data_IF_220863882824
#
_entry.id   IF_220863882824
#
_cell.length_a   1.000
_cell.length_b   1.000
_cell.length_c   1.000
_cell.angle_alpha   90.00
_cell.angle_beta   90.00
_cell.angle_gamma   90.00
#
_symmetry.space_group_name_H-M   'P 1'
#
loop_
_entity.id
_entity.type
_entity.pdbx_description
1 polymer ?
#
# COMPACT_ATOMS: atom_id res chain seq x y z
N UNK A 1 -13.59 13.25 -27.63
CA UNK A 1 -13.19 11.92 -26.87
C UNK A 1 -14.36 11.61 -25.90
N UNK A 2 -15.74 11.04 -25.74
CA UNK A 2 -16.61 10.92 -25.28
C UNK A 2 -15.99 10.91 -23.51
N UNK A 3 -16.71 12.18 -22.66
CA UNK A 3 -16.38 12.24 -21.07
C UNK A 3 -17.01 10.38 -21.06
N UNK A 4 -16.00 9.74 -20.13
CA UNK A 4 -16.34 8.10 -19.01
C UNK A 4 -17.69 9.05 -18.19
N UNK A 5 -18.35 9.21 -17.86
CA UNK A 5 -19.49 9.20 -16.93
C UNK A 5 -18.79 8.41 -15.75
N UNK A 6 -18.54 9.09 -14.84
CA UNK A 6 -18.48 7.86 -13.20
C UNK A 6 -19.10 6.63 -13.34
N UNK A 7 -20.27 6.55 -13.51
CA UNK A 7 -20.66 4.90 -13.32
C UNK A 7 -20.12 4.22 -14.52
N UNK A 8 -19.55 4.76 -15.70
CA UNK A 8 -19.11 3.87 -16.52
C UNK A 8 -17.46 3.53 -16.14
N UNK A 9 -17.06 4.33 -15.26
CA UNK A 9 -15.63 4.00 -14.79
C UNK A 9 -16.08 3.27 -13.57
N UNK A 10 -16.64 3.13 -12.62
CA UNK A 10 -16.93 2.22 -11.79
C UNK A 10 -17.19 1.15 -12.21
N UNK A 11 -17.77 0.86 -13.26
CA UNK A 11 -18.31 -0.15 -13.70
C UNK A 11 -17.08 -1.07 -14.55
N UNK A 12 -16.11 -0.93 -15.01
CA UNK A 12 -14.79 -0.70 -15.50
C UNK A 12 -14.06 -1.39 -14.73
N UNK A 13 -13.93 -0.73 -13.14
CA UNK A 13 -12.97 -1.30 -12.17
C UNK A 13 -13.71 -1.84 -11.57
N UNK A 14 -14.72 -2.24 -11.38
CA UNK A 14 -15.62 -3.81 -11.08
C UNK A 14 -15.32 -4.50 -12.00
N UNK A 15 -15.36 -4.62 -13.30
CA UNK A 15 -15.09 -6.25 -13.83
C UNK A 15 -13.05 -6.04 -14.10
N UNK A 16 -12.70 -5.03 -14.03
CA UNK A 16 -11.18 -5.22 -13.98
C UNK A 16 -10.43 -6.09 -12.45
N UNK A 17 -11.48 -6.07 -11.53
CA UNK A 17 -11.65 -6.35 -10.59
C UNK A 17 -11.82 -7.85 -10.48
N UNK A 18 -12.92 -8.35 -11.20
CA UNK A 18 -13.47 -9.86 -11.63
C UNK A 18 -12.49 -10.18 -12.39
N UNK A 19 -11.67 -9.63 -13.57
CA UNK A 19 -11.09 -10.42 -13.98
C UNK A 19 -9.64 -10.79 -13.47
N UNK A 20 -9.13 -10.26 -12.13
CA UNK A 20 -8.18 -10.23 -11.36
C UNK A 20 -8.42 -11.46 -10.83
N UNK A 21 -9.36 -11.87 -10.21
CA UNK A 21 -10.07 -12.29 -9.21
C UNK A 21 -10.17 -14.16 -10.12
N UNK A 22 -10.79 -13.89 -11.17
CA UNK A 22 -10.47 -15.03 -12.50
C UNK A 22 -9.17 -15.53 -12.26
N UNK A 23 -8.50 -14.32 -12.78
CA UNK A 23 -6.98 -14.70 -12.94
C UNK A 23 -6.30 -15.44 -11.89
N UNK A 24 -6.44 -15.12 -10.54
CA UNK A 24 -6.07 -15.68 -9.44
C UNK A 24 -6.63 -17.38 -9.32
N UNK A 25 -7.96 -17.75 -9.70
CA UNK A 25 -8.25 -18.75 -9.01
C UNK A 25 -7.65 -19.87 -10.42
N UNK A 26 -7.30 -19.42 -11.69
CA UNK A 26 -6.98 -20.04 -12.89
C UNK A 26 -5.61 -19.92 -12.54
N UNK A 27 -4.63 -19.50 -12.32
CA UNK A 27 -3.31 -18.99 -12.30
C UNK A 27 -2.47 -19.60 -11.21
N UNK A 28 -3.21 -19.32 -9.73
CA UNK A 28 -3.05 -19.46 -8.87
C UNK A 28 -3.54 -20.87 -8.15
N UNK A 29 -2.56 -21.82 -7.44
CA UNK A 29 -3.04 -22.95 -7.06
C UNK A 29 -3.20 -22.49 -5.54
N UNK A 30 -4.39 -22.99 -5.03
CA UNK A 30 -4.91 -22.84 -3.81
C UNK A 30 -4.21 -23.34 -2.47
N UNK A 31 -3.95 -22.06 -1.37
CA UNK A 31 -3.10 -22.77 -0.52
C UNK A 31 -4.30 -22.95 0.94
N UNK A 32 -3.92 -23.77 1.21
CA UNK A 32 -4.33 -24.76 2.60
C UNK A 32 -3.98 -24.19 3.55
N UNK A 33 -4.31 -24.08 4.71
CA UNK A 33 -4.21 -23.81 6.26
C UNK A 33 -3.95 -22.12 6.67
N UNK A 34 -3.11 -21.64 7.15
CA UNK A 34 -2.96 -20.57 7.50
C UNK A 34 -1.44 -19.78 6.77
N UNK A 35 -2.32 -18.57 6.10
CA UNK A 35 -0.37 -18.28 5.24
C UNK A 35 -0.58 -16.79 6.12
N UNK A 36 1.09 -16.12 6.52
CA UNK A 36 1.12 -15.12 6.68
C UNK A 36 2.26 -14.35 5.61
N UNK A 37 1.67 -13.07 5.62
CA UNK A 37 2.34 -12.19 4.59
C UNK A 37 1.94 -11.03 4.95
N UNK A 38 4.19 -10.77 5.24
CA UNK A 38 4.83 -9.66 5.46
C UNK A 38 4.80 -8.68 4.61
N UNK A 39 4.92 -7.66 4.32
CA UNK A 39 5.27 -6.57 4.11
C UNK A 39 6.07 -5.44 4.70
N UNK A 40 7.57 -5.28 4.30
CA UNK A 40 8.22 -4.27 4.72
C UNK A 40 7.97 -2.96 4.28
N UNK A 41 7.57 -2.23 4.92
CA UNK A 41 7.08 -0.86 4.61
C UNK A 41 8.37 -0.15 3.71
N UNK A 42 9.49 -0.51 4.27
CA UNK A 42 10.67 0.10 3.31
C UNK A 42 11.01 -0.38 1.65
N UNK A 43 9.99 -1.13 1.51
CA UNK A 43 10.29 -1.78 -0.20
C UNK A 43 10.19 0.02 -1.26
N UNK A 44 11.01 -0.04 -1.97
CA UNK A 44 11.19 1.11 -2.48
C UNK A 44 10.57 1.01 -3.11
N UNK A 45 9.96 2.31 -3.51
CA UNK A 45 9.05 3.35 -4.35
C UNK A 45 9.22 3.22 -5.99
N UNK A 46 10.39 3.21 -6.47
CA UNK A 46 10.98 2.98 -8.09
C UNK A 46 9.82 2.33 -8.44
N UNK A 47 9.14 2.82 -9.38
CA UNK A 47 8.89 2.52 -10.73
C UNK A 47 9.25 1.20 -11.04
N UNK A 48 8.57 0.28 -11.18
CA UNK A 48 8.99 -1.34 -11.60
C UNK A 48 8.74 -1.37 -13.43
N UNK A 49 10.11 -1.77 -13.67
CA UNK A 49 10.82 -1.47 -15.42
C UNK A 49 9.88 -3.04 -15.51
N UNK A 50 9.29 -2.81 -16.67
CA UNK A 50 8.11 -4.10 -17.26
C UNK A 50 7.03 -4.22 -16.96
N UNK A 51 6.68 -3.38 -15.17
CA UNK A 51 5.16 -3.55 -15.41
C UNK A 51 4.38 -2.90 -15.78
N UNK A 52 3.48 -3.19 -16.57
CA UNK A 52 2.72 -2.15 -17.33
C UNK A 52 0.95 -2.26 -16.64
N UNK A 53 0.68 -1.60 -15.64
CA UNK A 53 -0.39 -1.93 -14.61
C UNK A 53 -0.12 -0.45 -13.84
N UNK A 54 -1.55 -0.16 -14.13
CA UNK A 54 -2.35 1.34 -12.93
C UNK A 54 -2.88 0.65 -12.19
N UNK A 55 -2.84 1.15 -11.10
CA UNK A 55 -4.23 0.94 -10.38
C UNK A 55 -5.23 2.37 -10.81
N UNK A 56 -6.50 2.10 -10.66
CA UNK A 56 -7.37 3.22 -11.44
C UNK A 56 -7.40 4.04 -10.36
N UNK A 57 -6.98 5.75 -10.43
CA UNK A 57 -7.35 7.06 -9.75
C UNK A 57 -8.84 6.54 -9.14
N UNK A 58 -8.75 7.49 -7.81
CA UNK A 58 -10.09 7.94 -7.23
C UNK A 58 -10.73 9.00 -7.68
N UNK A 59 -10.29 9.66 -8.19
CA UNK A 59 -10.93 11.17 -9.02
C UNK A 59 -10.68 11.56 -10.18
N UNK A 60 -11.91 11.50 -11.29
CA UNK A 60 -11.32 12.32 -12.28
C UNK A 60 -11.00 13.70 -12.39
N UNK A 61 -9.64 13.92 -11.79
CA UNK A 61 -8.78 15.29 -11.80
C UNK A 61 -8.59 15.57 -13.72
N UNK A 62 -9.43 16.31 -14.14
CA UNK A 62 -8.78 16.55 -15.46
C UNK A 62 -7.28 16.95 -15.43
N UNK A 63 -6.73 17.61 -14.79
CA UNK A 63 -5.17 18.24 -14.21
C UNK A 63 -4.07 16.88 -14.39
N UNK A 64 -4.44 15.25 -13.98
CA UNK A 64 -3.63 14.72 -14.01
C UNK A 64 -2.53 14.28 -15.74
N UNK A 65 -2.52 15.21 -16.37
CA UNK A 65 -1.72 15.05 -17.09
C UNK A 65 0.05 14.63 -16.77
N UNK A 66 -0.12 13.30 -16.96
CA UNK A 66 1.58 12.63 -17.46
C UNK A 66 2.36 12.37 -16.54
N UNK A 67 1.38 11.94 -14.83
CA UNK A 67 2.50 11.16 -13.79
C UNK A 67 3.20 10.51 -14.45
N UNK A 68 4.42 9.66 -14.35
CA UNK A 68 5.03 8.18 -14.56
C UNK A 68 3.42 7.03 -14.40
N UNK A 69 3.02 6.64 -14.91
CA UNK A 69 1.96 5.48 -14.61
C UNK A 69 2.36 3.78 -14.48
N UNK A 70 3.97 4.34 -14.32
CA UNK A 70 4.88 2.84 -13.94
C UNK A 70 3.87 2.37 -12.26
N UNK A 71 4.13 1.28 -11.94
CA UNK A 71 3.40 0.93 -10.15
C UNK A 71 5.23 0.92 -9.24
N UNK A 72 4.48 1.37 -8.87
CA UNK A 72 5.98 1.20 -7.42
C UNK A 72 6.00 -0.26 -7.12
N UNK A 73 7.23 -0.54 -6.76
CA UNK A 73 7.34 -1.80 -6.66
C UNK A 73 6.30 -2.32 -5.22
N UNK A 74 5.78 -1.47 -4.19
CA UNK A 74 5.24 -1.20 -3.51
C UNK A 74 3.59 -1.86 -3.83
N UNK A 75 3.33 -0.82 -4.69
CA UNK A 75 1.56 -1.47 -5.21
C UNK A 75 1.90 -2.76 -6.29
N UNK A 76 2.85 -2.90 -6.82
CA UNK A 76 3.44 -4.45 -7.24
C UNK A 76 3.31 -5.56 -6.45
N UNK A 77 3.67 -5.30 -5.33
CA UNK A 77 3.90 -6.57 -4.09
C UNK A 77 2.98 -6.47 -3.62
N UNK A 78 1.93 -5.09 -2.83
CA UNK A 78 0.42 -5.43 -2.54
C UNK A 78 -0.41 -6.36 -3.58
N UNK A 79 -0.51 -5.71 -4.72
CA UNK A 79 -1.15 -6.64 -5.60
C UNK A 79 -0.90 -7.87 -5.77
N UNK A 80 0.45 -8.50 -5.44
CA UNK A 80 1.05 -9.55 -5.72
C UNK A 80 0.66 -10.43 -4.10
N UNK A 81 0.21 -10.16 -3.03
CA UNK A 81 0.02 -10.63 -2.11
C UNK A 81 -1.68 -10.72 -1.82
N UNK A 82 -2.50 -9.66 -2.53
CA UNK A 82 -3.81 -9.63 -2.14
C UNK A 82 -4.37 -10.87 -3.16
N UNK A 83 -3.69 -10.92 -4.53
CA UNK A 83 -3.87 -12.19 -5.00
C UNK A 83 -3.70 -13.44 -4.60
N UNK A 84 -2.39 -13.44 -4.01
CA UNK A 84 -2.25 -15.00 -2.63
C UNK A 84 -3.25 -14.80 -1.88
N UNK A 85 -3.91 -13.69 -1.31
CA UNK A 85 -4.73 -13.64 -0.17
C UNK A 85 -6.09 -14.63 -0.49
N UNK A 86 -6.47 -13.87 -1.22
CA UNK A 86 -7.50 -14.60 -2.49
C UNK A 86 -7.89 -16.03 -2.92
N UNK A 87 -6.88 -16.16 -3.31
CA UNK A 87 -6.45 -18.05 -3.33
C UNK A 87 -6.20 -19.10 -1.66
N UNK A 88 -5.76 -17.79 -1.05
CA UNK A 88 -5.86 -18.83 0.23
C UNK A 88 -6.60 -19.09 1.25
N UNK A 89 -6.63 -20.29 2.41
CA UNK A 89 -7.69 -19.97 3.18
C UNK A 89 -8.08 -19.37 4.30
N UNK A 90 -7.31 -19.34 5.14
CA UNK A 90 -6.72 -17.88 5.78
C UNK A 90 -5.76 -17.18 5.50
N UNK A 91 -5.17 -15.93 5.78
CA UNK A 91 -5.04 -15.13 5.47
C UNK A 91 -4.05 -13.67 6.74
N UNK A 92 -3.16 -13.49 7.15
CA UNK A 92 -3.01 -12.27 7.91
C UNK A 92 -2.00 -12.00 7.16
N UNK A 93 -2.07 -10.15 7.26
CA UNK A 93 -1.44 -9.40 6.45
C UNK A 93 -0.75 -8.63 7.66
N UNK A 94 0.75 -8.88 7.65
CA UNK A 94 1.60 -8.01 8.46
C UNK A 94 2.41 -6.82 7.93
N UNK A 95 1.91 -5.90 8.35
CA UNK A 95 3.35 -4.80 8.07
C UNK A 95 4.46 -4.72 8.85
N UNK A 96 5.91 -4.50 8.70
CA UNK A 96 6.69 -4.79 9.41
C UNK A 96 7.33 -3.44 8.60
N UNK A 97 7.33 -2.71 9.92
CA UNK A 97 8.42 -1.22 9.48
C UNK A 97 9.88 -1.37 10.88
N UNK A 98 9.91 -0.09 11.19
CA UNK A 98 10.89 0.29 11.78
C UNK A 98 10.77 0.59 13.81
N UNK A 99 8.71 0.49 14.03
CA UNK A 99 8.60 0.13 14.97
C UNK A 99 7.46 -0.99 15.45
N UNK A 100 7.84 -2.16 14.88
CA UNK A 100 7.00 -3.39 14.69
C UNK A 100 6.87 -4.00 13.37
N UNK A 101 5.87 -4.87 14.12
CA UNK A 101 4.67 -5.51 13.57
C UNK A 101 3.93 -5.31 13.42
N UNK A 102 2.81 -4.86 12.91
CA UNK A 102 1.41 -4.21 12.44
C UNK A 102 0.47 -5.45 11.72
N UNK A 103 -0.43 -5.79 12.33
CA UNK A 103 -1.10 -6.67 11.90
C UNK A 103 -2.41 -5.47 10.88
N UNK A 104 -2.41 -5.67 9.60
CA UNK A 104 -3.35 -4.93 8.79
C UNK A 104 -4.85 -5.78 8.26
N UNK A 105 -5.78 -4.99 9.29
CA UNK A 105 -6.74 -5.55 8.49
C UNK A 105 -7.41 -5.02 6.78
N UNK A 106 -7.77 -6.34 6.72
CA UNK A 106 -7.35 -5.82 5.27
C UNK A 106 -9.47 -6.07 4.77
N UNK A 107 -10.06 -5.23 4.48
CA UNK A 107 -11.85 -5.04 4.48
C UNK A 107 -12.18 -6.38 3.24
N UNK A 108 -13.46 -6.09 3.74
CA UNK A 108 -14.28 -7.36 2.60
C UNK A 108 -14.66 -6.58 1.01
N UNK A 109 -13.62 -5.37 0.53
CA UNK A 109 -14.10 -4.85 -0.61
C UNK A 109 -13.12 -5.80 -2.00
N UNK A 110 -13.25 -4.56 -2.90
CA UNK A 110 -12.59 -5.47 -3.98
C UNK A 110 -11.00 -5.35 -3.93
N UNK A 111 -10.24 -6.61 -4.64
CA UNK A 111 -8.53 -6.81 -4.13
C UNK A 111 -7.97 -5.40 -4.61
N UNK A 112 -8.29 -4.44 -5.50
CA UNK A 112 -7.75 -3.78 -6.37
C UNK A 112 -7.64 -2.44 -5.03
N UNK A 113 -8.72 -2.60 -4.17
CA UNK A 113 -9.62 -1.69 -3.77
C UNK A 113 -8.49 -1.63 -2.22
N UNK A 114 -8.61 -2.32 -1.56
CA UNK A 114 -7.34 -3.10 -0.73
C UNK A 114 -6.00 -2.70 -0.74
N UNK A 115 -5.68 -2.99 -2.31
CA UNK A 115 -4.53 -2.73 -2.68
C UNK A 115 -4.12 -0.79 -2.41
N UNK A 116 -5.22 -0.11 -2.88
CA UNK A 116 -4.90 1.15 -2.60
C UNK A 116 -4.82 1.81 -1.18
N UNK A 117 -6.00 1.31 -0.44
CA UNK A 117 -6.29 0.99 1.09
C UNK A 117 -4.74 1.07 1.77
N UNK A 118 -3.97 -0.21 1.14
CA UNK A 118 -2.93 -0.30 2.05
C UNK A 118 -2.09 0.29 1.69
N UNK A 119 -1.60 1.53 0.58
CA UNK A 119 -0.67 1.70 -0.41
C UNK A 119 -0.79 3.06 0.34
N UNK A 120 -1.97 3.76 0.33
CA UNK A 120 -2.36 4.86 1.71
C UNK A 120 -2.44 4.77 2.61
N UNK A 121 -2.10 3.50 3.57
CA UNK A 121 -1.67 3.71 4.78
C UNK A 121 0.09 4.07 5.45
N UNK A 122 0.61 3.31 4.36
CA UNK A 122 1.95 3.50 4.67
C UNK A 122 2.18 5.17 3.41
N UNK A 123 1.79 5.31 3.27
CA UNK A 123 1.96 6.87 2.52
C UNK A 123 1.71 7.76 3.54
N UNK A 124 2.41 8.46 4.24
CA UNK A 124 2.46 8.93 5.38
C UNK A 124 2.81 11.08 5.41
N UNK A 125 2.26 11.88 5.40
CA UNK A 125 2.76 13.03 4.55
C UNK A 125 4.24 13.79 6.31
N UNK A 126 3.29 13.43 7.32
CA UNK A 126 3.70 13.95 8.55
C UNK A 126 4.40 12.99 9.35
N UNK A 127 4.87 13.29 10.23
CA UNK A 127 5.09 12.43 11.04
C UNK A 127 5.51 13.11 12.79
N UNK A 128 4.63 12.90 13.91
CA UNK A 128 4.44 13.76 14.86
C UNK A 128 4.88 12.68 16.06
N UNK A 129 6.29 13.08 16.30
CA UNK A 129 6.60 12.37 17.74
C UNK A 129 6.14 13.33 18.84
N UNK A 130 5.80 12.55 19.79
CA UNK A 130 5.47 13.03 21.27
C UNK A 130 6.80 12.35 22.27
N UNK A 131 7.52 12.97 23.03
CA UNK A 131 8.35 12.15 24.08
C UNK A 131 8.39 12.89 25.31
N UNK A 132 7.74 12.50 26.27
CA UNK A 132 8.59 12.79 27.53
C UNK A 132 10.01 12.99 28.43
N UNK A 133 10.37 12.10 27.87
CA UNK A 133 11.95 11.90 28.30
C UNK A 133 12.52 11.09 26.73
N UNK A 134 14.29 11.86 27.14
CA UNK A 134 15.52 11.92 26.02
C UNK A 134 15.51 10.71 25.45
N UNK A 135 15.60 9.64 26.67
CA UNK A 135 15.94 8.69 26.27
C UNK A 135 15.37 7.34 25.45
N UNK A 136 13.77 7.95 24.97
CA UNK A 136 12.49 6.90 23.99
C UNK A 136 13.03 8.50 22.36
N UNK A 137 13.58 9.29 22.37
CA UNK A 137 14.02 9.84 21.64
C UNK A 137 15.10 9.81 20.73
N UNK A 138 16.36 8.85 20.68
CA UNK A 138 17.17 8.09 20.42
C UNK A 138 16.40 7.21 19.40
N UNK A 139 15.93 6.10 19.81
CA UNK A 139 15.68 4.88 19.11
C UNK A 139 14.58 5.30 18.40
N UNK A 140 13.62 5.98 18.85
CA UNK A 140 12.54 6.51 17.45
C UNK A 140 13.34 7.24 16.29
N UNK A 141 14.62 8.19 16.62
CA UNK A 141 14.90 8.75 15.69
C UNK A 141 15.66 7.85 14.72
N UNK A 142 15.94 7.16 15.24
CA UNK A 142 16.82 5.89 14.16
C UNK A 142 15.33 4.97 13.43
N UNK A 143 14.38 5.02 14.05
CA UNK A 143 13.29 4.61 13.43
C UNK A 143 12.83 5.10 12.16
N UNK A 144 12.79 6.70 12.27
CA UNK A 144 12.29 7.86 11.40
C UNK A 144 13.23 7.85 10.41
N UNK A 145 14.47 7.55 11.01
CA UNK A 145 15.37 7.79 9.76
C UNK A 145 15.43 6.73 8.93
N UNK A 146 15.38 5.61 9.39
CA UNK A 146 14.82 4.19 8.36
C UNK A 146 13.28 4.19 7.56
N UNK A 147 12.87 5.07 8.26
CA UNK A 147 11.34 5.14 7.43
C UNK A 147 11.48 6.12 6.24
N UNK A 148 12.09 7.26 6.56
CA UNK A 148 12.54 8.45 5.72
C UNK A 148 13.04 8.06 4.75
N UNK A 149 14.21 7.17 4.63
CA UNK A 149 15.10 6.73 3.88
C UNK A 149 14.65 5.95 2.38
N UNK A 150 13.12 5.02 3.23
CA UNK A 150 12.42 4.02 2.16
C UNK A 150 11.30 4.80 1.78
N UNK A 151 10.68 5.96 2.03
CA UNK A 151 9.21 6.58 1.74
C UNK A 151 9.93 7.26 0.64
N UNK A 152 9.23 7.36 -1.06
CA UNK A 152 9.79 8.76 -1.82
C UNK A 152 9.85 9.89 -1.47
N UNK A 153 8.61 10.31 -0.40
CA UNK A 153 8.38 11.70 -0.14
C UNK A 153 8.72 11.75 1.58
N UNK A 154 9.65 12.95 1.54
CA UNK A 154 10.36 12.76 2.96
C UNK A 154 9.04 13.33 3.69
N UNK A 155 8.52 12.84 4.66
CA UNK A 155 7.85 12.86 5.71
C UNK A 155 8.37 13.91 6.54
N UNK A 156 7.21 15.12 6.82
CA UNK A 156 7.73 16.41 7.76
C UNK A 156 7.40 15.60 9.27
N UNK A 157 9.09 15.91 9.81
CA UNK A 157 9.31 15.36 11.07
C UNK A 157 8.61 16.57 12.23
N UNK A 158 7.86 16.46 12.89
CA UNK A 158 7.68 17.70 13.87
C UNK A 158 7.91 16.71 15.66
N UNK A 159 8.54 17.29 16.10
CA UNK A 159 9.17 16.51 17.56
C UNK A 159 8.07 18.01 18.45
N UNK A 160 7.52 16.76 19.45
CA UNK A 160 7.08 17.61 20.87
C UNK A 160 7.45 17.21 22.06
N UNK A 161 8.42 18.07 22.97
CA UNK A 161 8.96 16.99 23.81
C UNK A 161 8.36 18.14 25.11
N UNK A 162 6.95 16.96 25.56
CA UNK A 162 6.15 17.32 26.59
C UNK A 162 6.66 17.73 28.21
N UNK A 163 7.74 17.67 28.62
CA UNK A 163 9.01 17.93 29.31
C UNK A 163 9.78 18.20 29.41
N UNK A 164 10.72 19.46 29.48
CA UNK A 164 11.98 19.80 29.31
C UNK A 164 12.81 20.19 31.24
#
# INVERSE_FOLDING_TARGET
LKILSLELLQRYGEALDKAVQISCKHNIPPLSGHTLIFFMSFTSTTGVKGADFCLPPETLDENMENTNLSPTLMEVSLLLAMMIRFCSEHTQFVLADSEGLQEIQVESGGLLENVRRVVKLIEVDNIIFMADYMSDYVPAMMSVERFQKACSREPLLVNILLNQ
#
